data_IF_569610029369
#
_entry.id   IF_569610029369
#
_cell.length_a   1.000
_cell.length_b   1.000
_cell.length_c   1.000
_cell.angle_alpha   90.00
_cell.angle_beta   90.00
_cell.angle_gamma   90.00
#
_symmetry.space_group_name_H-M   'P 1'
#
loop_
_entity.id
_entity.type
_entity.pdbx_description
1 polymer ?
#
# COMPACT_ATOMS: atom_id res chain seq x y z
N UNK A 1 4.90 6.95 25.32
CA UNK A 1 4.00 6.68 24.14
C UNK A 1 5.59 5.57 23.45
N UNK A 2 5.12 4.33 23.18
CA UNK A 2 6.26 3.63 21.99
C UNK A 2 6.48 3.63 20.82
N UNK A 3 7.68 4.05 20.62
CA UNK A 3 8.09 4.02 19.22
C UNK A 3 7.47 3.39 17.76
N UNK A 4 7.47 1.77 18.28
CA UNK A 4 6.62 1.23 17.64
C UNK A 4 4.75 1.93 17.37
N UNK A 5 4.37 2.44 18.46
CA UNK A 5 3.54 2.49 18.31
C UNK A 5 2.81 3.48 17.62
N UNK A 6 3.85 4.79 17.57
CA UNK A 6 3.85 5.82 16.62
C UNK A 6 4.08 5.29 15.77
N UNK A 7 5.17 4.42 14.91
CA UNK A 7 4.93 4.10 13.84
C UNK A 7 4.10 3.46 12.91
N UNK A 8 3.42 2.33 14.03
CA UNK A 8 2.23 1.76 13.37
C UNK A 8 0.79 2.98 13.27
N UNK A 9 0.61 4.12 13.84
CA UNK A 9 0.09 4.87 13.29
C UNK A 9 0.36 5.87 12.32
N UNK A 10 1.34 6.10 11.96
CA UNK A 10 2.46 6.71 10.53
C UNK A 10 2.03 5.60 9.42
N UNK A 11 2.09 4.73 10.16
CA UNK A 11 1.52 3.43 8.77
C UNK A 11 0.41 3.80 8.23
N UNK A 12 -0.50 3.62 9.39
CA UNK A 12 -2.25 3.83 8.50
C UNK A 12 -2.29 5.38 8.14
N UNK A 13 -1.48 6.33 8.62
CA UNK A 13 -1.83 7.46 7.52
C UNK A 13 -1.45 7.41 6.40
N UNK A 14 0.04 7.15 6.24
CA UNK A 14 0.12 6.48 5.09
C UNK A 14 -1.08 5.70 3.77
N UNK A 15 -1.54 4.50 4.50
CA UNK A 15 -1.84 3.77 3.68
C UNK A 15 -3.40 4.16 3.70
N UNK A 16 -4.43 5.20 4.44
CA UNK A 16 -5.19 5.88 4.32
C UNK A 16 -5.08 6.96 3.02
N UNK A 17 -3.83 7.75 2.85
CA UNK A 17 -3.70 8.37 1.52
C UNK A 17 -3.38 7.49 0.65
N UNK A 18 -3.04 6.34 0.50
CA UNK A 18 -2.56 5.18 -0.71
C UNK A 18 -4.45 5.27 -0.88
N UNK A 19 -5.63 4.65 -0.04
CA UNK A 19 -6.74 4.46 -0.68
C UNK A 19 -7.18 5.67 -1.25
N UNK A 20 -7.00 7.08 -0.77
CA UNK A 20 -7.34 8.16 -1.63
C UNK A 20 -6.53 8.48 -2.88
N UNK A 21 -4.92 8.36 -2.97
CA UNK A 21 -4.62 8.39 -4.12
C UNK A 21 -5.30 7.38 -5.19
N UNK A 22 -5.10 6.07 -4.66
CA UNK A 22 -5.53 5.40 -6.22
C UNK A 22 -7.47 5.47 -6.20
N UNK A 23 -8.06 6.19 -5.33
CA UNK A 23 -9.10 6.31 -5.67
C UNK A 23 -9.65 7.74 -6.54
N UNK A 24 -8.68 8.07 -6.62
CA UNK A 24 -8.30 9.30 -7.24
C UNK A 24 -7.72 9.35 -8.82
N UNK A 25 -7.42 7.91 -9.02
CA UNK A 25 -7.07 7.68 -10.26
C UNK A 25 -5.16 8.26 -10.26
N UNK A 26 -4.43 8.70 -9.07
CA UNK A 26 -3.21 9.38 -8.81
C UNK A 26 -2.13 8.30 -8.28
N UNK A 27 -1.40 7.22 -9.70
CA UNK A 27 -0.82 6.81 -9.37
C UNK A 27 0.47 6.74 -8.91
N UNK A 28 1.23 7.83 -9.21
CA UNK A 28 2.48 8.83 -9.09
C UNK A 28 2.58 8.81 -7.74
N UNK A 29 1.14 9.23 -6.72
CA UNK A 29 1.75 9.77 -5.60
C UNK A 29 1.29 8.50 -4.76
N UNK A 30 0.21 7.30 -5.40
CA UNK A 30 0.17 6.04 -4.63
C UNK A 30 1.41 5.36 -4.76
N UNK A 31 2.03 5.55 -5.85
CA UNK A 31 3.94 4.90 -5.89
C UNK A 31 4.13 5.28 -4.75
N UNK A 32 4.69 6.72 -4.72
CA UNK A 32 5.47 7.89 -3.86
C UNK A 32 5.15 6.90 -2.43
N UNK A 33 3.81 7.17 -2.08
CA UNK A 33 3.23 6.75 -0.52
C UNK A 33 3.75 5.46 -0.34
N UNK A 34 3.19 4.21 -1.08
CA UNK A 34 3.68 2.63 -0.86
C UNK A 34 5.67 3.03 -1.32
N UNK A 35 6.16 3.68 -1.46
CA UNK A 35 7.92 3.71 -0.78
C UNK A 35 7.70 4.53 0.19
N UNK A 36 7.13 5.54 0.84
CA UNK A 36 7.24 5.73 2.37
C UNK A 36 7.09 4.84 3.18
N UNK A 37 5.77 3.77 2.62
CA UNK A 37 5.42 3.27 3.75
C UNK A 37 6.00 1.70 3.84
N UNK A 38 6.63 1.70 2.88
CA UNK A 38 7.79 0.27 2.70
C UNK A 38 9.09 0.66 3.65
N UNK A 39 9.29 1.86 3.57
CA UNK A 39 10.45 2.17 4.44
C UNK A 39 10.29 2.33 5.83
N UNK A 40 9.32 3.14 6.10
CA UNK A 40 8.72 2.57 7.76
C UNK A 40 8.20 1.43 8.06
N UNK A 41 8.00 0.54 7.59
CA UNK A 41 7.83 -1.00 7.72
C UNK A 41 8.95 -1.73 7.79
N UNK A 42 9.92 -1.72 7.17
CA UNK A 42 11.44 -2.17 7.29
C UNK A 42 12.23 -2.03 8.27
N UNK A 43 12.10 -0.33 8.91
CA UNK A 43 12.12 0.03 10.61
C UNK A 43 11.60 -0.42 11.69
N UNK A 44 10.63 -1.33 11.34
CA UNK A 44 9.91 -1.93 12.33
C UNK A 44 10.49 -3.22 13.32
N UNK A 45 10.62 -3.64 14.36
CA UNK A 45 11.12 -4.67 14.81
C UNK A 45 10.12 -5.42 14.41
N UNK A 46 11.14 -6.70 14.41
CA UNK A 46 10.66 -8.03 13.40
C UNK A 46 9.93 -8.73 14.89
N UNK A 47 9.92 -8.29 16.10
CA UNK A 47 9.04 -8.37 17.44
C UNK A 47 8.45 -7.52 17.93
N UNK A 48 6.84 -6.83 17.15
CA UNK A 48 6.61 -6.00 17.29
C UNK A 48 6.20 -6.28 18.78
N UNK A 49 5.48 -7.57 19.49
CA UNK A 49 4.95 -8.10 20.25
C UNK A 49 5.88 -8.11 21.87
N UNK A 50 7.28 -8.51 21.29
CA UNK A 50 7.95 -7.70 22.15
C UNK A 50 8.26 -6.54 22.88
N UNK A 51 8.18 -5.44 21.73
CA UNK A 51 8.76 -4.20 21.47
C UNK A 51 7.56 -3.65 22.38
N UNK A 52 6.48 -3.65 22.53
CA UNK A 52 5.33 -2.94 23.07
C UNK A 52 4.91 -3.61 24.36
N UNK A 53 4.19 -2.14 24.98
CA UNK A 53 4.19 -2.99 26.82
C UNK A 53 2.54 -3.63 26.36
N UNK A 54 2.17 -4.29 26.89
CA UNK A 54 1.13 -4.72 27.17
C UNK A 54 -0.25 -4.20 27.12
N UNK A 55 0.19 -2.74 27.69
CA UNK A 55 -1.78 -2.54 27.72
C UNK A 55 -1.98 -1.48 26.40
N UNK A 56 -0.51 -1.27 25.11
CA UNK A 56 -0.47 -0.68 23.86
C UNK A 56 -0.51 -1.68 22.98
N UNK A 57 -0.87 -3.40 23.39
CA UNK A 57 -0.95 -4.40 22.25
C UNK A 57 -2.08 -4.29 21.74
N UNK A 58 -3.52 -4.10 22.69
CA UNK A 58 -4.72 -3.79 21.60
C UNK A 58 -4.95 -2.58 20.42
N UNK A 59 -4.54 -1.59 21.09
CA UNK A 59 -4.34 -0.73 19.94
C UNK A 59 -3.43 -0.76 18.51
N UNK A 60 -2.08 -1.53 18.72
CA UNK A 60 -1.44 -2.37 17.88
C UNK A 60 -2.27 -3.09 16.91
N UNK A 61 -3.29 -3.67 18.04
CA UNK A 61 -3.78 -4.97 16.47
C UNK A 61 -5.01 -4.11 16.14
N UNK A 62 -5.59 -3.28 16.78
CA UNK A 62 -6.69 -2.21 15.56
C UNK A 62 -5.73 -1.48 14.67
N UNK A 63 -4.47 -1.15 15.20
CA UNK A 63 -4.08 0.03 13.56
C UNK A 63 -3.71 -1.10 12.38
N UNK A 64 -2.98 -2.30 12.93
CA UNK A 64 -2.32 -3.46 11.81
C UNK A 64 -3.51 -3.66 11.09
N UNK A 65 -4.49 -3.73 11.80
CA UNK A 65 -6.18 -4.38 11.17
C UNK A 65 -6.92 -3.49 10.13
N UNK A 66 -6.48 -2.48 10.21
CA UNK A 66 -6.89 -1.10 9.78
C UNK A 66 -6.01 -0.54 8.34
N UNK A 67 -4.78 -1.31 8.63
CA UNK A 67 -3.80 -1.14 7.37
C UNK A 67 -4.32 -2.33 6.32
N UNK A 68 -4.46 -3.41 6.86
CA UNK A 68 -5.01 -4.89 6.48
C UNK A 68 -6.26 -4.23 5.13
N UNK A 69 -7.13 -3.41 5.91
CA UNK A 69 -8.44 -3.11 5.18
C UNK A 69 -8.42 -2.00 4.51
N UNK A 70 -7.43 -1.01 4.58
CA UNK A 70 -7.13 -0.23 3.65
C UNK A 70 -6.10 -1.08 2.34
N UNK A 71 -5.18 -1.84 2.71
CA UNK A 71 -4.52 -2.66 1.42
C UNK A 71 -5.59 -3.16 0.77
N UNK A 72 -6.67 -4.24 1.46
CA UNK A 72 -8.03 -4.90 0.64
C UNK A 72 -8.99 -4.21 -0.42
N UNK A 73 -8.79 -2.49 -0.05
CA UNK A 73 -9.79 -1.62 -0.97
C UNK A 73 -9.08 -0.91 -1.98
N UNK A 74 -7.42 -1.29 -2.02
CA UNK A 74 -6.44 -0.35 -2.96
C UNK A 74 -6.16 -1.41 -3.98
N UNK A 75 -6.10 -2.95 -3.43
CA UNK A 75 -5.71 -3.91 -4.27
C UNK A 75 -7.14 -3.94 -5.36
N UNK A 76 -8.39 -3.63 -5.52
CA UNK A 76 -8.39 -4.24 -6.74
C UNK A 76 -8.99 -2.65 -7.52
N UNK A 77 -8.66 -1.84 -7.14
CA UNK A 77 -8.17 -0.40 -7.99
C UNK A 77 -6.38 -0.41 -9.06
N UNK A 78 -5.80 -1.19 -8.47
CA UNK A 78 -4.43 -0.96 -8.94
C UNK A 78 -4.87 -2.45 -9.40
N UNK A 79 -5.46 -3.49 -9.48
CA UNK A 79 -5.69 -4.79 -10.53
C UNK A 79 -6.31 -3.80 -11.37
N UNK A 80 -7.33 -3.67 -11.44
CA UNK A 80 -8.30 -3.32 -12.41
C UNK A 80 -7.42 -2.13 -13.51
N UNK A 81 -6.45 -1.06 -13.29
CA UNK A 81 -5.63 0.08 -13.85
C UNK A 81 -4.93 -1.18 -14.60
N UNK A 82 -4.11 -1.95 -13.76
CA UNK A 82 -3.30 -2.93 -14.78
C UNK A 82 -3.61 -3.72 -15.62
N UNK A 83 -4.69 -3.98 -15.91
CA UNK A 83 -6.04 -4.83 -17.25
C UNK A 83 -6.11 -3.52 -17.86
N UNK A 84 -6.63 -2.46 -17.44
CA UNK A 84 -6.40 -1.59 -18.86
C UNK A 84 -5.21 -1.15 -19.13
N UNK A 85 -4.07 -0.93 -18.74
CA UNK A 85 -3.00 -0.56 -19.22
C UNK A 85 -2.45 -1.88 -20.18
N UNK A 86 -2.70 -3.34 -19.77
CA UNK A 86 -2.44 -4.29 -20.32
C UNK A 86 -3.16 -4.04 -21.80
N UNK A 87 -4.12 -4.29 -21.99
CA UNK A 87 -5.13 -3.64 -23.47
C UNK A 87 -4.52 -2.63 -23.94
N UNK A 88 -4.02 -1.57 -23.44
CA UNK A 88 -3.79 -0.35 -24.05
C UNK A 88 -2.10 -0.87 -25.02
N UNK A 89 -1.43 -1.56 -24.15
CA UNK A 89 -0.54 -2.28 -24.87
C UNK A 89 -0.32 -3.14 -25.42
N UNK A 90 -0.98 -3.66 -25.78
CA UNK A 90 -1.85 -5.12 -26.61
C UNK A 90 -2.67 -4.43 -27.58
N UNK A 91 -2.27 -3.23 -27.87
CA UNK A 91 -3.57 -2.66 -29.00
C UNK A 91 -1.78 -1.57 -29.69
N UNK A 92 -1.36 -1.04 -28.75
CA UNK A 92 -0.11 -0.32 -29.35
C UNK A 92 0.76 -1.12 -30.19
N UNK A 93 0.95 -2.79 -29.46
CA UNK A 93 2.09 -3.72 -30.26
C UNK A 93 1.51 -4.24 -31.53
N UNK A 94 0.56 -3.76 -31.92
CA UNK A 94 0.15 -4.44 -33.46
C UNK A 94 0.38 -6.01 -33.70
N UNK A 95 -0.69 -6.49 -34.38
CA UNK A 95 -0.35 -7.52 -35.22
C UNK A 95 1.11 -7.57 -35.92
N UNK A 96 2.26 -8.33 -35.40
CA UNK A 96 3.35 -7.95 -36.68
C UNK A 96 3.19 -8.45 -37.73
N UNK A 97 3.12 -6.99 -38.61
CA UNK A 97 3.05 -7.10 -39.97
C UNK A 97 4.10 -8.23 -40.58
N UNK A 98 3.66 -9.07 -41.24
CA UNK A 98 4.60 -9.79 -42.22
C UNK A 98 5.60 -9.17 -43.43
N UNK A 99 6.51 -8.81 -43.05
CA UNK A 99 7.34 -8.51 -44.10
C UNK A 99 7.39 -9.11 -45.21
N UNK A 100 6.18 -8.07 -46.04
CA UNK A 100 6.41 -8.50 -47.87
C UNK A 100 7.39 -8.18 -48.37
#
# INVERSE_FOLDING_TARGET
>A
MSESLVALEELLALSEAMVSAAAAEDWENLASREAERRALADRLPADLTASLAATAQPRARLLIAACQRCEASIRPLVEARLDDLRVVLRAVRGPALPLQ
#
